data_IF_004486181983
#
_entry.id   IF_004486181983
#
_cell.length_a   1.000
_cell.length_b   1.000
_cell.length_c   1.000
_cell.angle_alpha   90.00
_cell.angle_beta   90.00
_cell.angle_gamma   90.00
#
_symmetry.space_group_name_H-M   'P 1'
#
loop_
_entity.id
_entity.type
_entity.pdbx_description
1 polymer ?
#
# COMPACT_ATOMS: atom_id res chain seq x y z
N UNK A 1 9.75 14.46 3.63
CA UNK A 1 11.01 14.18 3.91
C UNK A 1 11.59 14.18 4.83
N UNK A 2 11.63 15.36 6.10
CA UNK A 2 12.59 15.96 6.98
C UNK A 2 11.94 14.64 8.34
N UNK A 3 10.52 14.36 7.81
CA UNK A 3 10.34 12.86 9.12
C UNK A 3 10.93 11.82 9.03
N UNK A 4 11.83 10.99 7.45
CA UNK A 4 12.30 10.15 7.46
C UNK A 4 13.36 9.71 8.00
N UNK A 5 14.00 11.47 8.14
CA UNK A 5 15.61 11.80 8.37
C UNK A 5 15.16 11.16 9.73
N UNK A 6 14.27 11.67 10.54
CA UNK A 6 14.04 11.25 11.98
C UNK A 6 13.85 9.75 12.47
N UNK A 7 14.25 9.13 11.77
CA UNK A 7 14.43 7.30 12.06
C UNK A 7 15.40 6.86 12.84
N UNK A 8 16.39 8.04 11.81
CA UNK A 8 18.15 7.41 11.64
C UNK A 8 18.61 8.41 12.70
N UNK A 9 19.64 7.25 13.53
CA UNK A 9 20.78 8.63 14.03
C UNK A 9 21.22 9.34 13.39
N UNK A 10 21.34 11.02 14.41
CA UNK A 10 21.80 12.08 13.75
C UNK A 10 22.96 12.06 12.23
N UNK A 11 23.96 11.51 12.98
CA UNK A 11 24.98 10.95 12.05
C UNK A 11 24.81 10.25 10.62
N UNK A 12 23.95 9.64 10.84
CA UNK A 12 23.72 9.16 9.72
C UNK A 12 22.63 9.52 8.92
N UNK A 13 21.30 10.50 9.55
CA UNK A 13 20.55 11.09 8.93
C UNK A 13 21.23 11.86 8.15
N UNK A 14 22.82 12.82 8.51
CA UNK A 14 23.27 13.64 7.92
C UNK A 14 24.07 13.36 7.04
N UNK A 15 24.06 11.88 6.85
CA UNK A 15 24.71 10.92 5.34
C UNK A 15 23.51 10.74 4.06
N UNK A 16 22.50 10.35 4.71
CA UNK A 16 21.22 10.18 3.86
C UNK A 16 21.07 11.17 3.49
N UNK A 17 20.88 12.38 4.14
CA UNK A 17 20.55 13.82 3.32
C UNK A 17 21.18 14.37 2.37
N UNK A 18 22.31 14.09 2.09
CA UNK A 18 22.90 14.21 0.75
C UNK A 18 22.62 13.56 -0.39
N UNK A 19 21.72 12.52 -0.09
CA UNK A 19 21.28 11.67 -1.36
C UNK A 19 20.03 12.06 -1.54
N UNK A 20 19.58 11.88 -3.25
CA UNK A 20 18.12 11.94 -3.22
C UNK A 20 16.72 11.07 -2.71
N UNK A 21 16.74 11.58 -1.80
CA UNK A 21 15.53 10.75 -0.97
C UNK A 21 14.31 10.55 -1.64
N UNK A 22 13.98 11.56 -2.46
CA UNK A 22 12.70 11.30 -3.67
C UNK A 22 12.88 10.59 -4.45
N UNK A 23 13.51 9.84 -5.11
CA UNK A 23 14.26 8.61 -5.90
C UNK A 23 14.99 7.18 -4.74
N UNK A 24 14.79 7.37 -3.54
CA UNK A 24 15.14 6.57 -2.53
C UNK A 24 13.97 5.76 -2.27
N UNK A 25 13.54 4.63 -2.88
CA UNK A 25 12.51 3.83 -2.42
C UNK A 25 12.21 3.15 -1.18
N UNK A 26 14.08 2.09 -0.92
CA UNK A 26 14.01 1.57 0.41
C UNK A 26 15.85 1.86 1.07
N UNK A 27 15.51 2.12 2.29
CA UNK A 27 17.00 1.93 2.92
C UNK A 27 17.35 0.47 3.61
N UNK A 28 18.62 0.30 3.40
CA UNK A 28 18.99 -0.96 3.91
C UNK A 28 20.18 -0.91 5.24
N UNK A 29 19.48 -1.42 6.51
CA UNK A 29 20.70 -1.34 7.02
C UNK A 29 21.23 -2.84 7.82
N UNK A 30 22.64 -3.40 7.91
CA UNK A 30 22.75 -4.51 8.32
C UNK A 30 23.85 -4.34 9.40
N UNK A 31 23.90 -4.93 10.31
CA UNK A 31 25.09 -4.87 11.09
C UNK A 31 26.19 -5.33 10.63
N UNK A 32 27.19 -4.03 11.12
CA UNK A 32 28.57 -4.39 10.60
C UNK A 32 29.01 -4.29 8.76
N UNK A 33 27.82 -3.82 8.09
CA UNK A 33 27.25 -3.86 6.80
C UNK A 33 27.63 -1.79 6.37
N UNK A 34 27.90 -1.27 5.81
CA UNK A 34 26.93 -0.58 5.09
C UNK A 34 25.64 -0.03 4.46
N UNK A 35 25.21 1.55 5.47
CA UNK A 35 23.69 1.57 4.92
C UNK A 35 23.96 1.33 3.28
N UNK A 36 22.71 1.08 2.81
CA UNK A 36 22.49 1.06 1.33
C UNK A 36 20.94 1.88 0.93
N UNK A 37 21.11 2.42 0.27
CA UNK A 37 19.54 3.06 -0.82
C UNK A 37 19.63 2.98 -1.96
N UNK A 38 18.19 1.98 -1.38
CA UNK A 38 17.68 1.12 -3.13
C UNK A 38 17.02 2.59 -4.19
N UNK A 39 17.30 3.03 -5.49
CA UNK A 39 16.08 3.64 -5.97
C UNK A 39 16.38 3.09 -6.92
N UNK A 40 15.23 3.83 -7.54
CA UNK A 40 14.97 3.02 -8.90
C UNK A 40 15.78 2.30 -10.27
N UNK A 41 17.27 3.02 -9.84
CA UNK A 41 18.47 3.29 -10.68
C UNK A 41 19.24 2.44 -10.55
N UNK A 42 19.31 2.00 -9.35
CA UNK A 42 20.38 0.83 -8.73
C UNK A 42 20.82 1.55 -7.01
N UNK A 43 21.63 1.00 -6.61
CA UNK A 43 21.88 0.97 -4.94
C UNK A 43 23.20 2.15 -5.00
N UNK A 44 22.91 2.85 -3.76
CA UNK A 44 23.99 3.79 -3.49
C UNK A 44 24.39 3.15 -2.27
N UNK A 45 25.86 2.94 -1.94
CA UNK A 45 26.05 2.77 -0.69
C UNK A 45 26.31 3.26 0.30
N UNK A 46 26.41 4.10 1.53
CA UNK A 46 27.09 4.72 2.36
C UNK A 46 28.74 4.22 2.73
N UNK A 47 29.09 5.32 3.30
CA UNK A 47 30.48 5.05 3.66
C UNK A 47 30.38 4.50 5.41
N UNK A 48 29.34 4.54 5.97
CA UNK A 48 29.14 4.21 7.44
C UNK A 48 28.41 2.72 7.47
N UNK A 49 29.42 2.29 8.10
CA UNK A 49 28.36 0.83 9.02
C UNK A 49 27.54 0.78 9.80
N UNK A 50 26.33 -0.01 9.98
CA UNK A 50 25.54 0.18 10.81
C UNK A 50 25.73 -0.57 12.00
N UNK A 51 25.47 -0.19 13.13
CA UNK A 51 25.74 -0.41 14.53
C UNK A 51 24.83 -0.72 15.08
N UNK A 52 24.92 -1.91 15.99
CA UNK A 52 23.71 -2.70 16.74
C UNK A 52 22.87 -1.60 17.09
N UNK A 53 23.31 -0.80 18.07
CA UNK A 53 22.77 0.42 18.57
C UNK A 53 21.92 1.49 17.51
N UNK A 54 22.58 1.60 16.09
CA UNK A 54 21.43 2.21 15.50
C UNK A 54 20.14 1.31 14.59
N UNK A 55 20.31 -0.09 15.08
CA UNK A 55 18.96 -0.58 14.51
C UNK A 55 18.23 -0.67 15.73
N UNK A 56 18.47 -0.44 17.04
CA UNK A 56 17.61 -0.04 18.51
C UNK A 56 16.97 1.49 18.23
N UNK A 57 17.83 2.13 17.85
CA UNK A 57 17.11 3.86 18.07
C UNK A 57 16.60 4.23 16.92
N UNK A 58 16.52 2.82 15.46
CA UNK A 58 15.76 3.24 14.14
C UNK A 58 14.08 2.54 15.23
N UNK A 59 13.98 1.27 15.50
CA UNK A 59 12.56 0.80 16.00
C UNK A 59 12.29 1.39 17.26
N UNK A 60 12.62 2.00 18.09
CA UNK A 60 12.11 3.18 19.50
C UNK A 60 11.59 4.05 18.25
N UNK A 61 12.32 4.44 17.93
CA UNK A 61 11.85 5.76 17.05
C UNK A 61 10.13 5.57 16.11
N UNK A 62 10.68 4.43 15.15
CA UNK A 62 9.82 3.88 14.46
C UNK A 62 8.45 3.43 15.59
N UNK A 63 8.68 3.14 16.46
CA UNK A 63 7.52 2.16 17.78
C UNK A 63 7.06 3.45 18.18
N UNK A 64 7.28 5.13 18.15
CA UNK A 64 6.99 5.82 18.81
C UNK A 64 7.44 5.82 20.77
N UNK A 65 8.21 4.72 20.75
CA UNK A 65 8.76 4.21 22.05
C UNK A 65 8.18 3.54 22.82
N UNK A 66 7.16 2.72 22.05
CA UNK A 66 6.53 1.50 22.59
C UNK A 66 6.00 0.55 21.92
N UNK A 67 7.34 0.26 21.93
CA UNK A 67 7.28 -1.14 21.35
C UNK A 67 6.38 -2.61 21.54
N UNK A 68 5.63 -2.40 22.48
CA UNK A 68 4.67 -3.11 23.30
C UNK A 68 3.54 -2.95 22.29
N UNK A 69 3.14 -1.78 22.10
CA UNK A 69 2.52 -1.38 21.35
C UNK A 69 2.19 -2.35 19.53
N UNK A 70 3.39 -2.50 19.51
CA UNK A 70 4.07 -2.86 17.88
C UNK A 70 4.14 -4.22 17.84
N UNK A 71 4.11 -5.03 19.00
CA UNK A 71 4.36 -6.55 19.36
C UNK A 71 4.52 -7.53 18.10
N UNK A 72 2.42 -6.97 17.75
CA UNK A 72 1.72 -7.88 16.57
C UNK A 72 2.74 -7.81 15.24
N UNK A 73 2.73 -6.51 15.26
CA UNK A 73 3.90 -6.40 13.94
C UNK A 73 5.02 -6.87 14.21
N UNK A 74 5.34 -6.85 14.90
CA UNK A 74 7.46 -7.46 15.03
C UNK A 74 7.20 -8.83 14.83
N UNK A 75 6.11 -9.49 15.62
CA UNK A 75 5.73 -10.85 15.64
C UNK A 75 5.80 -11.26 14.00
N UNK A 76 5.19 -10.34 12.91
CA UNK A 76 4.65 -10.75 12.05
C UNK A 76 6.03 -10.03 10.77
N UNK A 77 7.45 -9.52 11.88
CA UNK A 77 8.35 -9.58 10.77
C UNK A 77 8.39 -8.01 9.98
N UNK A 78 7.39 -6.84 10.73
CA UNK A 78 7.77 -5.20 9.98
C UNK A 78 7.30 -4.96 11.21
N UNK A 79 7.30 -3.38 10.65
CA UNK A 79 6.33 -2.13 11.85
C UNK A 79 6.08 -0.84 10.49
N UNK A 80 5.11 -0.78 10.82
CA UNK A 80 4.63 0.80 10.05
C UNK A 80 4.57 2.01 10.96
N UNK A 81 5.72 2.16 10.37
CA UNK A 81 5.82 4.01 10.90
C UNK A 81 4.83 4.79 10.94
N UNK A 82 4.83 5.80 11.74
CA UNK A 82 3.84 7.10 11.82
C UNK A 82 3.99 8.09 10.63
N UNK A 83 4.90 8.22 9.91
CA UNK A 83 5.47 8.78 8.07
C UNK A 83 5.20 7.47 7.29
N UNK A 84 4.47 6.32 7.26
CA UNK A 84 3.64 5.71 5.89
C UNK A 84 4.95 4.70 6.12
N UNK A 85 6.08 4.70 6.40
CA UNK A 85 7.06 3.80 5.97
C UNK A 85 6.65 2.37 6.42
N UNK A 86 7.00 1.52 5.78
CA UNK A 86 7.17 0.08 6.54
C UNK A 86 8.67 -0.34 6.72
N UNK A 87 8.63 -1.27 7.90
CA UNK A 87 9.94 -1.64 7.97
C UNK A 87 10.12 -2.80 8.78
N UNK A 88 10.64 -3.91 7.31
CA UNK A 88 10.76 -5.18 7.46
C UNK A 88 11.80 -5.39 8.60
N UNK A 89 11.93 -6.17 9.39
CA UNK A 89 12.62 -6.36 10.43
C UNK A 89 13.54 -8.13 10.25
N UNK A 90 14.85 -8.35 10.46
CA UNK A 90 15.23 -9.55 11.00
C UNK A 90 16.05 -9.59 11.81
N UNK A 91 15.81 -10.87 12.05
CA UNK A 91 16.42 -11.30 13.39
C UNK A 91 16.70 -12.76 13.96
N UNK A 92 16.77 -13.33 14.76
CA UNK A 92 16.36 -14.46 15.38
C UNK A 92 14.99 -14.74 15.69
N UNK A 93 14.31 -15.73 14.99
CA UNK A 93 13.25 -16.38 15.76
C UNK A 93 13.00 -17.26 17.14
N UNK A 94 12.33 -16.71 17.98
CA UNK A 94 12.23 -17.25 19.47
C UNK A 94 10.50 -17.75 19.53
N UNK A 95 10.34 -18.47 20.37
CA UNK A 95 8.81 -18.99 21.09
C UNK A 95 8.28 -17.49 21.33
N UNK A 96 8.97 -16.52 22.04
CA UNK A 96 8.44 -15.20 22.27
C UNK A 96 8.60 -14.25 21.11
N UNK A 97 8.61 -14.72 20.06
CA UNK A 97 9.00 -13.76 19.11
C UNK A 97 10.33 -13.36 18.16
N UNK A 98 10.29 -12.49 17.63
CA UNK A 98 11.72 -12.04 17.11
C UNK A 98 12.59 -11.45 18.12
N UNK A 99 14.13 -11.88 17.93
CA UNK A 99 15.06 -11.55 19.25
C UNK A 99 16.62 -11.18 18.25
N UNK A 100 17.27 -10.76 18.57
CA UNK A 100 18.37 -10.24 18.43
C UNK A 100 18.63 -9.78 16.69
N UNK A 101 17.82 -8.78 16.63
CA UNK A 101 17.78 -8.19 15.39
C UNK A 101 19.20 -7.76 14.36
N UNK A 102 19.29 -8.26 13.33
CA UNK A 102 20.62 -7.99 12.94
C UNK A 102 20.58 -7.04 11.16
N UNK A 103 19.18 -7.15 11.17
CA UNK A 103 18.65 -6.25 9.72
C UNK A 103 17.39 -5.36 9.68
N UNK A 104 17.54 -4.58 9.21
CA UNK A 104 15.79 -3.61 8.39
C UNK A 104 16.25 -3.50 7.39
N UNK A 105 14.81 -3.53 6.57
CA UNK A 105 14.38 -2.61 5.29
C UNK A 105 13.69 -1.43 5.73
N UNK A 106 13.85 -0.39 5.69
CA UNK A 106 12.99 0.78 5.32
C UNK A 106 12.56 1.25 3.93
N UNK A 107 10.94 0.57 3.83
CA UNK A 107 10.28 1.39 2.79
C UNK A 107 10.16 2.67 2.68
N UNK A 108 10.28 3.25 1.72
CA UNK A 108 9.89 4.67 1.83
C UNK A 108 9.25 5.13 0.59
N UNK A 109 7.53 5.21 1.30
CA UNK A 109 6.51 5.22 0.46
C UNK A 109 6.61 6.67 -0.19
N UNK A 110 6.18 6.62 -1.63
CA UNK A 110 6.26 7.59 -2.50
C UNK A 110 4.84 8.01 -2.97
N UNK A 111 3.95 9.10 -2.83
CA UNK A 111 2.68 9.28 -2.85
C UNK A 111 2.56 9.86 -4.34
N UNK A 112 2.29 9.39 -5.38
CA UNK A 112 2.22 9.83 -7.05
C UNK A 112 1.08 10.28 -6.50
N UNK A 113 0.56 11.58 -6.99
CA UNK A 113 -0.43 12.62 -7.60
C UNK A 113 -0.67 12.55 -8.47
N UNK A 114 -1.82 12.37 -8.91
CA UNK A 114 -2.82 12.83 -10.70
C UNK A 114 -2.15 11.47 -11.45
N UNK A 115 -1.62 10.35 -11.46
CA UNK A 115 -1.30 9.30 -12.23
C UNK A 115 -2.51 9.29 -12.59
N UNK A 116 -3.79 8.77 -11.80
CA UNK A 116 -5.03 8.47 -12.03
C UNK A 116 -6.08 9.43 -13.19
N UNK A 117 -5.73 10.89 -12.85
CA UNK A 117 -6.26 11.85 -13.23
C UNK A 117 -6.78 11.58 -14.76
N UNK A 118 -5.84 11.32 -15.88
CA UNK A 118 -6.49 11.15 -17.29
C UNK A 118 -6.75 10.12 -17.67
N UNK A 119 -7.35 9.21 -16.59
CA UNK A 119 -8.49 8.09 -16.70
C UNK A 119 -9.66 8.14 -16.16
N UNK A 120 -9.66 9.34 -15.01
CA UNK A 120 -11.27 9.64 -14.77
C UNK A 120 -12.05 10.49 -15.83
N UNK A 121 -11.75 10.77 -17.09
CA UNK A 121 -12.88 10.68 -18.04
C UNK A 121 -13.72 9.79 -18.57
N UNK A 122 -13.27 9.14 -18.72
CA UNK A 122 -13.38 7.35 -19.40
C UNK A 122 -13.69 6.32 -18.60
N UNK A 123 -13.34 6.47 -16.95
CA UNK A 123 -13.81 6.00 -15.96
C UNK A 123 -15.54 6.50 -15.52
N UNK A 124 -15.66 7.25 -15.97
CA UNK A 124 -16.93 8.12 -15.31
C UNK A 124 -18.14 8.64 -16.13
N UNK A 125 -17.38 8.22 -17.42
CA UNK A 125 -18.24 8.70 -18.77
C UNK A 125 -20.06 7.91 -18.86
N UNK A 126 -19.99 6.86 -18.71
CA UNK A 126 -21.39 6.26 -18.21
C UNK A 126 -21.83 6.20 -16.55
N UNK A 127 -21.16 7.41 -15.77
CA UNK A 127 -21.14 6.88 -14.15
C UNK A 127 -20.47 6.82 -13.47
N UNK A 128 -20.18 6.59 -12.33
CA UNK A 128 -19.22 5.73 -10.88
C UNK A 128 -19.83 4.22 -11.48
N UNK A 129 -18.61 3.29 -12.00
CA UNK A 129 -19.18 1.73 -11.85
C UNK A 129 -17.24 1.11 -11.31
N UNK A 130 -18.09 -0.18 -10.94
CA UNK A 130 -16.73 -1.06 -10.98
C UNK A 130 -15.51 -0.99 -11.31
N UNK A 131 -14.43 -0.93 -10.97
CA UNK A 131 -13.40 -0.62 -11.36
C UNK A 131 -12.05 -1.96 -11.12
N UNK A 132 -11.62 -2.52 -12.10
CA UNK A 132 -10.65 -3.42 -11.67
C UNK A 132 -9.11 -3.10 -12.06
N UNK A 133 -7.98 -2.93 -11.21
CA UNK A 133 -6.61 -2.49 -11.46
C UNK A 133 -6.00 -3.66 -11.86
N UNK A 134 -5.70 -4.19 -12.89
CA UNK A 134 -4.63 -5.51 -13.01
C UNK A 134 -3.69 -5.26 -13.61
N UNK A 135 -2.46 -5.51 -12.97
CA UNK A 135 -1.07 -5.59 -13.54
C UNK A 135 -0.07 -6.37 -12.83
N UNK A 136 0.76 -6.89 -13.52
CA UNK A 136 2.23 -7.78 -12.89
C UNK A 136 2.18 -6.93 -11.14
N UNK A 137 2.95 -7.93 -10.25
CA UNK A 137 3.69 -7.17 -9.14
C UNK A 137 4.59 -5.67 -9.45
N UNK A 138 4.40 -5.10 -8.54
CA UNK A 138 5.79 -3.86 -8.68
C UNK A 138 5.29 -2.92 -10.01
N UNK A 139 4.07 -2.90 -10.72
CA UNK A 139 3.76 -2.61 -11.60
C UNK A 139 3.15 -1.18 -11.31
N UNK A 140 2.37 -0.79 -9.94
CA UNK A 140 2.23 0.10 -9.41
C UNK A 140 0.86 0.74 -9.39
N UNK A 141 -0.42 -0.75 -8.89
CA UNK A 141 -1.18 -0.90 -8.78
C UNK A 141 -1.86 -0.38 -7.60
N UNK A 142 -1.25 -0.30 -6.27
CA UNK A 142 -1.93 0.35 -5.10
C UNK A 142 -1.49 1.47 -4.85
N UNK A 143 -0.47 2.08 -5.78
CA UNK A 143 -0.02 3.95 -6.46
C UNK A 143 -1.25 4.37 -7.09
N UNK A 144 -2.21 3.73 -7.98
CA UNK A 144 -2.78 3.94 -8.81
C UNK A 144 -4.33 3.91 -8.30
N UNK A 145 -4.19 2.85 -7.46
CA UNK A 145 -5.46 2.60 -6.58
C UNK A 145 -6.14 3.84 -5.60
N UNK A 146 -4.70 4.24 -5.08
CA UNK A 146 -4.05 5.36 -4.02
C UNK A 146 -4.77 6.75 -4.69
N UNK A 147 -4.50 6.38 -5.70
CA UNK A 147 -5.07 7.98 -6.10
C UNK A 147 -6.10 8.35 -6.86
N UNK A 148 -6.89 7.17 -7.65
CA UNK A 148 -8.13 6.94 -7.81
C UNK A 148 -8.75 7.56 -6.68
N UNK A 149 -8.78 6.74 -5.58
CA UNK A 149 -9.28 6.73 -3.91
C UNK A 149 -9.81 8.19 -3.46
N UNK A 150 -8.37 9.18 -3.45
CA UNK A 150 -8.23 10.38 -3.67
C UNK A 150 -9.26 11.13 -4.06
N UNK A 151 -8.81 11.07 -5.73
CA UNK A 151 -9.58 11.81 -6.60
C UNK A 151 -11.09 11.81 -6.60
N UNK A 152 -11.40 9.99 -6.43
CA UNK A 152 -13.14 10.11 -6.44
C UNK A 152 -13.51 10.85 -5.29
N UNK A 153 -12.95 10.95 -3.75
CA UNK A 153 -13.37 11.44 -2.77
C UNK A 153 -13.00 13.21 -3.04
N UNK A 154 -12.02 13.48 -3.78
CA UNK A 154 -12.15 14.94 -4.06
C UNK A 154 -13.18 15.19 -5.23
N UNK A 155 -13.90 14.47 -5.72
CA UNK A 155 -15.28 14.66 -7.00
C UNK A 155 -16.11 14.69 -5.96
N UNK A 156 -16.07 14.55 -5.07
CA UNK A 156 -17.10 14.33 -3.80
C UNK A 156 -18.28 13.14 -2.99
N UNK A 157 -17.40 12.24 -3.89
CA UNK A 157 -18.02 10.45 -3.47
C UNK A 157 -17.59 10.25 -2.21
N UNK A 158 -18.29 9.74 -1.34
CA UNK A 158 -18.10 8.95 0.12
C UNK A 158 -17.16 7.55 -0.50
N UNK A 159 -15.46 7.61 0.00
CA UNK A 159 -14.91 6.22 -0.52
C UNK A 159 -15.02 5.87 0.84
N UNK A 160 -14.59 4.30 1.17
CA UNK A 160 -14.53 3.49 2.16
C UNK A 160 -13.61 2.65 1.70
N UNK A 161 -12.12 2.84 2.26
CA UNK A 161 -10.97 1.89 2.17
C UNK A 161 -11.02 0.21 2.98
N UNK A 162 -10.94 -0.65 2.71
CA UNK A 162 -10.75 -2.21 3.60
C UNK A 162 -9.28 -2.13 3.50
N UNK A 163 -8.34 -1.68 3.93
CA UNK A 163 -7.11 -1.77 4.11
C UNK A 163 -6.42 -2.71 4.98
N UNK A 164 -6.65 -4.02 4.58
CA UNK A 164 -6.35 -5.09 5.92
C UNK A 164 -4.38 -4.71 6.07
N UNK A 165 -3.35 -4.80 5.13
CA UNK A 165 -2.08 -4.68 5.12
C UNK A 165 -1.59 -3.20 5.90
N UNK A 166 -2.81 -2.13 5.62
CA UNK A 166 -1.82 -1.11 6.31
C UNK A 166 -1.07 -0.11 4.70
N UNK A 167 -1.39 -1.10 3.76
CA UNK A 167 -0.52 -0.27 2.49
C UNK A 167 -1.14 0.71 1.34
N UNK A 168 -2.64 0.96 1.52
CA UNK A 168 -3.27 2.06 1.47
C UNK A 168 -3.00 3.38 2.15
N UNK A 169 -3.45 3.55 3.15
CA UNK A 169 -3.66 4.71 4.01
C UNK A 169 -2.57 4.92 4.92
N UNK A 170 -1.73 3.86 5.30
CA UNK A 170 -0.79 3.45 6.28
C UNK A 170 -1.43 4.58 7.48
N UNK A 171 -2.22 4.30 8.05
CA UNK A 171 -2.76 4.71 9.07
C UNK A 171 -1.67 4.86 10.46
N UNK A 172 -1.35 6.04 11.13
CA UNK A 172 -0.81 6.39 12.13
C UNK A 172 -1.18 7.03 13.04
N UNK A 173 -1.17 6.96 14.31
CA UNK A 173 -2.13 7.96 15.46
C UNK A 173 -3.33 8.06 15.15
N UNK A 174 -4.16 7.58 14.05
CA UNK A 174 -6.03 7.68 14.14
C UNK A 174 -5.49 8.43 12.70
N UNK A 175 -4.57 8.53 11.98
CA UNK A 175 -4.77 9.61 10.51
C UNK A 175 -3.71 8.79 9.97
N UNK A 176 -5.07 8.85 8.28
CA UNK A 176 -4.43 7.94 7.22
C UNK A 176 -2.66 9.32 6.91
N UNK A 177 -1.73 8.36 6.54
CA UNK A 177 -0.34 8.81 6.26
C UNK A 177 0.00 9.40 4.58
N UNK A 178 -1.20 8.85 4.11
CA UNK A 178 -1.03 9.43 2.26
C UNK A 178 -2.34 9.93 2.15
N UNK A 179 -2.68 10.56 1.32
CA UNK A 179 -3.57 11.66 1.06
C UNK A 179 -4.86 10.63 0.17
N UNK A 180 -6.06 10.48 0.67
CA UNK A 180 -6.69 9.71 0.50
C UNK A 180 -7.55 10.75 0.08
N UNK A 181 -7.82 12.40 0.14
CA UNK A 181 -8.83 12.68 -0.08
C UNK A 181 -9.54 13.33 1.15
N UNK A 182 -10.97 14.28 1.30
CA UNK A 182 -11.52 14.51 2.52
C UNK A 182 -12.92 13.22 2.65
N UNK A 183 -13.33 12.71 1.76
CA UNK A 183 -14.37 12.08 1.89
C UNK A 183 -13.87 10.53 2.03
N UNK A 184 -12.90 10.32 2.63
CA UNK A 184 -12.31 9.28 2.74
C UNK A 184 -12.33 8.60 4.02
N UNK A 185 -13.32 6.91 4.08
CA UNK A 185 -13.19 6.45 5.57
C UNK A 185 -12.01 5.26 5.47
N UNK A 186 -11.02 4.99 6.29
CA UNK A 186 -10.81 3.83 6.31
C UNK A 186 -10.35 2.82 7.37
N UNK A 187 -10.53 2.05 7.13
CA UNK A 187 -10.72 0.57 8.33
C UNK A 187 -9.35 -0.20 7.83
N UNK A 188 -8.40 -0.79 9.47
CA UNK A 188 -7.26 -1.33 9.19
C UNK A 188 -7.39 -2.68 9.80
N UNK A 189 -6.63 -3.56 9.67
CA UNK A 189 -6.34 -4.16 10.63
C UNK A 189 -6.95 -5.41 10.81
N UNK A 190 -8.05 -5.38 10.29
CA UNK A 190 -9.16 -6.70 9.89
C UNK A 190 -8.78 -7.21 8.54
N UNK A 191 -9.63 -8.74 8.45
CA UNK A 191 -9.67 -8.92 7.12
C UNK A 191 -10.79 -8.12 6.12
N UNK A 192 -9.98 -8.00 5.20
CA UNK A 192 -11.20 -7.38 3.83
C UNK A 192 -12.78 -7.60 3.68
N UNK A 193 -12.90 -9.23 4.04
CA UNK A 193 -14.02 -9.39 4.28
C UNK A 193 -14.65 -8.52 5.47
N UNK A 194 -13.91 -8.88 6.72
CA UNK A 194 -14.94 -8.18 7.80
C UNK A 194 -14.90 -6.68 7.93
N UNK A 195 -14.21 -5.91 6.77
CA UNK A 195 -13.59 -4.51 6.98
C UNK A 195 -15.24 -4.22 6.45
N UNK A 196 -15.28 -4.88 4.87
CA UNK A 196 -16.47 -4.90 4.15
C UNK A 196 -17.58 -4.74 4.81
N UNK A 197 -18.03 -5.69 5.37
CA UNK A 197 -19.56 -5.31 5.98
C UNK A 197 -19.67 -4.46 6.75
N UNK A 198 -18.74 -4.30 8.06
CA UNK A 198 -18.72 -2.61 9.08
C UNK A 198 -18.74 -1.55 8.09
N UNK A 199 -17.97 -1.19 6.88
CA UNK A 199 -17.77 0.04 6.57
C UNK A 199 -19.44 0.16 5.69
N UNK A 200 -19.85 -0.81 5.55
CA UNK A 200 -20.58 -0.86 4.45
C UNK A 200 -22.17 -0.39 5.16
N UNK A 201 -22.00 -0.91 6.91
CA UNK A 201 -22.86 -0.84 7.70
C UNK A 201 -23.27 0.42 8.69
N UNK A 202 -22.00 1.17 8.33
CA UNK A 202 -21.80 2.33 9.21
C UNK A 202 -21.24 3.69 8.55
N UNK A 203 -20.88 3.71 7.28
CA UNK A 203 -20.15 4.30 6.54
C UNK A 203 -21.05 5.10 5.49
N UNK A 204 -22.10 4.33 4.98
CA UNK A 204 -22.70 4.25 4.12
C UNK A 204 -22.01 5.43 2.74
N UNK A 205 -21.26 4.16 2.16
CA UNK A 205 -19.85 4.07 0.83
C UNK A 205 -21.18 4.30 -0.35
N UNK A 206 -20.15 5.33 -1.62
CA UNK A 206 -20.81 5.02 -2.79
C UNK A 206 -19.56 4.35 -3.22
N UNK A 207 -18.53 4.10 -2.85
CA UNK A 207 -17.17 3.42 -3.40
C UNK A 207 -16.37 2.38 -2.51
N UNK A 208 -16.46 1.61 -2.26
CA UNK A 208 -15.70 0.63 -1.26
C UNK A 208 -14.05 -0.42 -2.44
N UNK A 209 -13.00 0.56 -1.49
CA UNK A 209 -11.79 0.13 -2.46
C UNK A 209 -11.06 -0.99 -1.35
N UNK A 210 -10.36 -2.15 -1.98
CA UNK A 210 -9.87 -3.20 -1.38
C UNK A 210 -8.24 -3.04 -2.71
N UNK A 211 -7.38 -2.84 -1.47
CA UNK A 211 -6.34 -3.94 -1.97
C UNK A 211 -6.32 -5.05 -2.29
N UNK A 212 -5.56 -5.48 -3.24
CA UNK A 212 -5.24 -7.22 -3.62
C UNK A 212 -6.59 -7.99 -2.99
N UNK A 213 -7.73 -9.11 -3.94
CA UNK A 213 -8.30 -9.61 -3.63
C UNK A 213 -7.55 -11.43 -3.94
N UNK A 214 -7.48 -11.77 -2.67
CA UNK A 214 -6.94 -13.46 -2.98
C UNK A 214 -7.76 -13.99 -2.19
N UNK A 215 -8.46 -14.13 -1.23
CA UNK A 215 -9.73 -15.22 -0.55
C UNK A 215 -10.59 -15.16 -1.16
N UNK A 216 -11.33 -16.40 -0.89
CA UNK A 216 -12.83 -16.88 -1.69
C UNK A 216 -14.03 -16.29 -0.66
N UNK A 217 -13.41 -15.72 0.41
CA UNK A 217 -14.33 -14.80 1.43
C UNK A 217 -14.03 -13.28 0.57
N UNK A 218 -13.10 -12.28 0.36
CA UNK A 218 -13.38 -11.16 -0.11
C UNK A 218 -14.14 -11.22 -1.30
N UNK A 219 -14.09 -11.69 -2.38
CA UNK A 219 -15.57 -12.18 -3.12
C UNK A 219 -17.04 -12.11 -2.68
N UNK A 220 -17.33 -13.05 -1.72
CA UNK A 220 -18.58 -12.65 -0.94
C UNK A 220 -18.87 -11.65 -0.42
N UNK A 221 -18.01 -10.50 0.14
CA UNK A 221 -17.68 -9.26 0.11
C UNK A 221 -18.31 -8.67 -0.74
N UNK A 222 -17.60 -8.67 -1.98
CA UNK A 222 -17.73 -7.99 -2.76
C UNK A 222 -19.10 -8.09 -3.76
N UNK A 223 -19.67 -9.64 -3.83
CA UNK A 223 -20.69 -9.71 -4.11
C UNK A 223 -22.47 -8.92 -3.16
N UNK A 224 -21.73 -8.76 -1.49
CA UNK A 224 -22.61 -8.40 -1.10
C UNK A 224 -22.60 -6.67 -1.43
N UNK A 225 -21.40 -6.14 -1.64
CA UNK A 225 -21.35 -4.86 -1.70
C UNK A 225 -21.97 -4.56 -3.04
N UNK A 226 -21.78 -5.25 -3.78
CA UNK A 226 -22.26 -4.45 -5.11
C UNK A 226 -23.73 -4.92 -4.77
N UNK A 227 -24.42 -5.89 -4.89
CA UNK A 227 -25.76 -6.05 -4.65
C UNK A 227 -26.42 -4.70 -3.21
N UNK A 228 -25.77 -4.15 -2.66
CA UNK A 228 -26.04 -2.90 -2.04
C UNK A 228 -26.32 -1.81 -2.58
N UNK A 229 -25.55 -1.54 -3.90
CA UNK A 229 -25.33 -0.47 -4.93
C UNK A 229 -23.98 0.13 -5.06
N UNK A 230 -23.22 -0.55 -4.13
CA UNK A 230 -21.83 0.11 -4.22
C UNK A 230 -20.96 -0.15 -5.26
N UNK A 231 -20.38 0.85 -5.55
CA UNK A 231 -18.96 0.63 -6.68
C UNK A 231 -17.53 0.56 -5.77
N UNK A 232 -16.95 -1.06 -6.36
CA UNK A 232 -16.02 -1.67 -6.27
C UNK A 232 -14.78 -0.96 -6.99
N UNK A 233 -13.46 -0.76 -6.02
CA UNK A 233 -12.44 -0.36 -6.59
C UNK A 233 -11.53 -1.62 -6.08
N UNK A 234 -10.68 -2.22 -6.94
CA UNK A 234 -10.01 -3.58 -6.01
C UNK A 234 -8.62 -3.75 -7.51
N UNK A 235 -7.87 -4.50 -6.87
CA UNK A 235 -6.83 -4.71 -7.61
C UNK A 235 -6.24 -6.09 -8.16
N UNK A 236 -6.15 -6.28 -8.42
CA UNK A 236 -5.56 -8.10 -8.96
C UNK A 236 -3.93 -7.99 -9.61
N UNK A 237 -3.91 -9.36 -9.10
CA UNK A 237 -2.12 -9.77 -9.83
C UNK A 237 -2.26 -10.88 -11.16
N UNK A 238 -2.22 -9.77 -12.40
CA UNK A 238 -2.49 -10.52 -13.76
C UNK A 238 -1.71 -9.65 -14.78
N UNK A 239 -1.80 -10.34 -15.81
CA UNK A 239 -0.64 -9.70 -17.11
C UNK A 239 -1.57 -8.51 -17.02
N UNK A 240 -2.92 -9.04 -17.53
CA UNK A 240 -4.02 -8.54 -18.54
C UNK A 240 -5.01 -9.18 -17.83
N UNK A 241 -5.94 -8.56 -18.12
CA UNK A 241 -7.79 -8.99 -18.29
C UNK A 241 -8.20 -10.56 -18.75
N UNK A 242 -7.36 -10.68 -19.76
CA UNK A 242 -7.56 -12.10 -20.72
C UNK A 242 -7.02 -12.92 -19.43
N UNK A 243 -5.83 -13.14 -18.78
CA UNK A 243 -5.79 -13.94 -17.77
C UNK A 243 -6.10 -14.20 -16.61
N UNK A 244 -6.90 -13.25 -15.88
CA UNK A 244 -8.03 -13.13 -15.04
C UNK A 244 -8.68 -14.17 -15.57
N UNK A 245 -9.34 -14.52 -16.38
CA UNK A 245 -10.07 -16.13 -16.67
C UNK A 245 -9.62 -16.91 -16.72
N UNK A 246 -8.48 -17.15 -16.62
CA UNK A 246 -7.61 -18.63 -16.66
C UNK A 246 -7.92 -18.77 -14.77
N UNK A 247 -8.20 -18.18 -14.11
CA UNK A 247 -8.08 -18.27 -12.61
C UNK A 247 -9.93 -18.61 -12.50
N UNK A 248 -10.35 -20.10 -11.51
CA UNK A 248 -11.70 -19.82 -11.63
C UNK A 248 -12.13 -18.72 -10.79
N UNK A 249 -11.77 -17.94 -9.73
CA UNK A 249 -11.80 -17.67 -8.70
C UNK A 249 -12.36 -15.98 -9.78
N UNK A 250 -11.62 -15.41 -10.45
CA UNK A 250 -11.43 -13.99 -11.06
C UNK A 250 -12.65 -14.49 -11.87
N UNK A 251 -12.54 -15.40 -12.73
CA UNK A 251 -13.60 -15.68 -13.96
C UNK A 251 -14.91 -15.65 -13.48
N UNK A 252 -15.44 -15.97 -12.24
CA UNK A 252 -16.73 -16.27 -11.49
C UNK A 252 -17.30 -14.93 -11.78
N UNK A 253 -16.41 -14.06 -10.76
CA UNK A 253 -16.57 -12.42 -10.41
C UNK A 253 -16.84 -11.77 -12.35
N UNK A 254 -16.14 -12.04 -13.10
CA UNK A 254 -16.10 -11.55 -14.71
C UNK A 254 -17.22 -11.84 -15.06
N UNK A 255 -17.94 -12.93 -14.93
CA UNK A 255 -19.10 -13.47 -15.20
C UNK A 255 -20.34 -12.71 -14.76
N UNK A 256 -19.99 -12.36 -13.42
CA UNK A 256 -21.11 -11.79 -12.51
C UNK A 256 -21.03 -10.48 -12.84
N UNK A 257 -20.65 -10.11 -13.90
CA UNK A 257 -20.20 -9.16 -14.44
C UNK A 257 -20.59 -7.59 -13.17
N UNK A 258 -19.83 -8.12 -12.53
CA UNK A 258 -20.03 -6.81 -11.12
C UNK A 258 -18.71 -5.60 -11.52
N UNK A 259 -17.95 -6.01 -12.16
CA UNK A 259 -16.68 -5.42 -12.66
C UNK A 259 -17.06 -5.02 -13.75
N UNK A 260 -17.19 -3.46 -14.73
CA UNK A 260 -17.68 -3.41 -15.54
C UNK A 260 -16.19 -2.56 -16.75
N UNK A 261 -15.46 -2.32 -15.76
CA UNK A 261 -14.26 -1.85 -16.01
C UNK A 261 -12.68 -2.40 -15.42
N UNK A 262 -12.26 -2.29 -16.38
CA UNK A 262 -10.61 -2.57 -15.60
C UNK A 262 -9.56 -1.67 -16.24
N UNK A 263 -8.46 -1.46 -15.28
CA UNK A 263 -7.40 -0.28 -15.40
C UNK A 263 -6.11 -1.78 -15.83
N UNK A 264 -5.97 -1.85 -17.36
CA UNK A 264 -4.27 -2.54 -17.46
C UNK A 264 -2.96 -1.51 -17.17
N UNK A 265 -2.12 -1.79 -16.63
CA UNK A 265 -0.91 -1.09 -15.99
C UNK A 265 0.13 -1.75 -17.34
N UNK A 266 0.56 -1.01 -18.04
CA UNK A 266 1.63 -1.89 -19.02
C UNK A 266 3.00 -0.85 -18.41
N UNK A 267 4.14 -1.85 -18.27
CA UNK A 267 5.43 -1.47 -18.36
C UNK A 267 6.25 -1.13 -19.64
N UNK A 268 6.48 0.05 -20.25
CA UNK A 268 7.02 -0.36 -21.10
C UNK A 268 8.43 0.76 -21.30
N UNK A 269 9.51 0.61 -21.14
CA UNK A 269 10.45 1.47 -21.00
C UNK A 269 10.74 2.05 -19.65
N UNK A 270 10.64 1.34 -18.95
CA UNK A 270 10.34 2.11 -17.36
C UNK A 270 9.37 3.30 -17.19
N UNK A 271 8.66 3.44 -18.48
CA UNK A 271 7.21 4.36 -18.01
C UNK A 271 5.96 3.75 -18.25
N UNK A 272 5.25 3.74 -17.25
CA UNK A 272 3.95 3.35 -16.92
C UNK A 272 2.73 3.49 -17.78
N UNK A 273 2.42 2.84 -18.52
CA UNK A 273 1.25 3.33 -19.45
C UNK A 273 0.13 2.54 -19.16
N UNK A 274 -1.46 3.61 -19.13
CA UNK A 274 -2.94 2.51 -18.83
C UNK A 274 -4.00 2.48 -19.84
N UNK A 275 -4.38 1.49 -19.75
CA UNK A 275 -5.29 1.12 -20.61
C UNK A 275 -6.82 0.78 -20.30
N UNK A 276 -7.63 1.23 -20.00
CA UNK A 276 -9.48 1.27 -19.68
C UNK A 276 -9.88 0.33 -20.67
N UNK A 277 -10.37 -0.51 -20.17
CA UNK A 277 -11.21 -1.81 -21.00
C UNK A 277 -12.26 -2.06 -20.19
N UNK A 278 -13.22 -1.96 -20.99
CA UNK A 278 -15.01 -2.12 -20.55
C UNK A 278 -15.12 -3.81 -20.32
N UNK A 279 -15.55 -4.18 -19.70
CA UNK A 279 -15.33 -6.16 -19.31
C UNK A 279 -16.94 -6.46 -19.60
#
# INVERSE_FOLDING_TARGET
>A
MNEILRLFPPSVAEAIQHHPLDLTEEIRCRIGQPYVLCTSTGEISLSIPAAPSDLDYILERASNYSMHACETQLRAGYLHTGNGCRIGVCGTITETGLRSISSLSIRIPHAVHDCAKPLLPELLHDGLQSTWIVSPPGAGKTTLLRDLIRLLSDDGYRVSVADERGELAAVCDRKPQFDLGPRTDVMTGGSKHRSCFMLLRSMNPQVLAFDEITAPEDFAAMRYAAGCGVALLATAHAANVDSLQTRPLYRELLCETIFRKAVEIHLENGKRTYRVVTL
#
